data_IF_588923258817
#
_entry.id   IF_588923258817
#
_cell.length_a   1.000
_cell.length_b   1.000
_cell.length_c   1.000
_cell.angle_alpha   90.00
_cell.angle_beta   90.00
_cell.angle_gamma   90.00
#
_symmetry.space_group_name_H-M   'P 1'
#
loop_
_entity.id
_entity.type
_entity.pdbx_description
1 polymer ?
#
# COMPACT_ATOMS: atom_id res chain seq x y z
N UNK A 1 -15.77 0.98 -21.89
CA UNK A 1 -14.85 1.09 -21.38
C UNK A 1 -13.69 -0.25 -20.24
N UNK A 2 -12.17 -0.31 -21.33
CA UNK A 2 -11.30 -1.51 -20.71
C UNK A 2 -11.26 -1.75 -19.51
N UNK A 3 -11.60 -2.71 -18.57
CA UNK A 3 -11.50 -3.06 -17.28
C UNK A 3 -9.90 -3.15 -17.01
N UNK A 4 -9.05 -2.37 -16.25
CA UNK A 4 -7.73 -2.64 -15.64
C UNK A 4 -7.74 -3.74 -14.95
N UNK A 5 -8.94 -3.61 -13.79
CA UNK A 5 -8.76 -4.28 -13.03
C UNK A 5 -9.82 -5.92 -13.26
N UNK A 6 -9.81 -6.84 -13.58
CA UNK A 6 -10.41 -7.87 -14.15
C UNK A 6 -10.34 -9.22 -13.19
N UNK A 7 -11.55 -9.62 -12.28
CA UNK A 7 -10.98 -10.41 -11.26
C UNK A 7 -11.13 -11.83 -11.99
N UNK A 8 -11.79 -12.30 -13.43
CA UNK A 8 -11.83 -13.08 -13.87
C UNK A 8 -10.62 -14.09 -14.71
N UNK A 9 -9.67 -12.37 -14.70
CA UNK A 9 -8.47 -12.71 -15.59
C UNK A 9 -7.37 -13.11 -14.31
N UNK A 10 -7.56 -12.36 -13.52
CA UNK A 10 -6.53 -12.55 -12.06
C UNK A 10 -7.23 -13.81 -11.63
N UNK A 11 -7.99 -14.47 -11.51
CA UNK A 11 -8.75 -15.62 -11.12
C UNK A 11 -7.76 -16.93 -11.87
N UNK A 12 -8.50 -16.79 -13.53
CA UNK A 12 -7.54 -17.42 -14.15
C UNK A 12 -6.10 -17.70 -14.27
N UNK A 13 -5.04 -16.54 -14.41
CA UNK A 13 -4.28 -16.55 -14.24
C UNK A 13 -3.21 -17.21 -13.06
N UNK A 14 -3.76 -17.16 -11.89
CA UNK A 14 -3.66 -17.62 -10.77
C UNK A 14 -4.30 -19.40 -10.56
N UNK A 15 -4.97 -19.76 -10.71
CA UNK A 15 -5.53 -21.24 -10.87
C UNK A 15 -5.55 -21.75 -11.86
N UNK A 16 -5.37 -21.43 -13.21
CA UNK A 16 -5.24 -22.16 -14.45
C UNK A 16 -6.40 -22.54 -14.98
N UNK A 17 -6.81 -23.70 -15.58
CA UNK A 17 -7.97 -24.40 -15.67
C UNK A 17 -9.28 -24.64 -14.90
N UNK A 18 -8.64 -23.90 -13.11
CA UNK A 18 -9.07 -24.65 -12.47
C UNK A 18 -10.48 -23.41 -11.99
N UNK A 19 -10.03 -22.16 -11.93
CA UNK A 19 -10.63 -21.45 -12.13
C UNK A 19 -12.24 -21.46 -12.67
N UNK A 20 -12.28 -22.56 -13.68
CA UNK A 20 -13.25 -22.52 -14.11
C UNK A 20 -14.03 -23.41 -12.97
N UNK A 21 -14.33 -24.20 -12.38
CA UNK A 21 -14.38 -25.08 -10.90
C UNK A 21 -14.63 -24.02 -10.06
N UNK A 22 -14.58 -23.05 -9.45
CA UNK A 22 -15.14 -21.70 -8.92
C UNK A 22 -16.30 -21.37 -9.05
N UNK A 23 -17.28 -21.69 -8.18
CA UNK A 23 -18.93 -21.10 -8.70
C UNK A 23 -19.06 -19.98 -8.99
N UNK A 24 -19.98 -19.20 -9.93
CA UNK A 24 -20.11 -17.94 -10.46
C UNK A 24 -20.38 -17.14 -9.15
N UNK A 25 -21.47 -17.24 -8.31
CA UNK A 25 -21.88 -16.53 -7.05
C UNK A 25 -20.63 -16.34 -6.25
N UNK A 26 -19.61 -16.83 -5.82
CA UNK A 26 -18.48 -16.87 -5.51
C UNK A 26 -17.75 -15.82 -5.81
N UNK A 27 -17.52 -16.16 -7.21
CA UNK A 27 -16.68 -15.32 -8.12
C UNK A 27 -17.45 -13.45 -7.94
N UNK A 28 -18.97 -13.40 -8.42
CA UNK A 28 -19.41 -12.41 -8.26
C UNK A 28 -19.64 -11.65 -7.22
N UNK A 29 -19.41 -12.48 -5.85
CA UNK A 29 -19.55 -12.21 -4.59
C UNK A 29 -17.89 -11.08 -4.45
N UNK A 30 -16.69 -11.68 -4.31
CA UNK A 30 -15.42 -11.84 -4.73
C UNK A 30 -14.98 -10.50 -5.45
N UNK A 31 -16.24 -9.99 -7.19
CA UNK A 31 -15.78 -9.05 -7.46
C UNK A 31 -16.51 -7.67 -6.66
N UNK A 32 -17.79 -7.93 -5.91
CA UNK A 32 -18.11 -7.11 -5.19
C UNK A 32 -17.40 -6.48 -4.05
N UNK A 33 -16.26 -7.63 -3.28
CA UNK A 33 -15.90 -7.17 -2.00
C UNK A 33 -14.79 -6.46 -2.58
N UNK A 34 -14.55 -6.58 -3.85
CA UNK A 34 -13.27 -5.64 -4.32
C UNK A 34 -13.66 -4.33 -4.82
N UNK A 35 -14.70 -3.74 -4.70
CA UNK A 35 -15.52 -3.01 -5.89
C UNK A 35 -14.73 -2.90 -7.08
N UNK A 36 -14.99 -3.71 -7.87
CA UNK A 36 -14.16 -4.08 -8.80
C UNK A 36 -14.93 -3.03 -10.17
N UNK A 37 -16.38 -2.68 -9.91
CA UNK A 37 -17.22 -2.12 -10.96
C UNK A 37 -16.25 -0.29 -10.61
N UNK A 38 -16.45 0.43 -9.21
CA UNK A 38 -15.72 1.26 -8.78
C UNK A 38 -14.27 2.02 -8.68
N UNK A 39 -13.83 0.91 -8.71
CA UNK A 39 -12.12 0.74 -8.76
C UNK A 39 -11.88 1.11 -10.34
N UNK A 40 -12.25 0.56 -10.98
CA UNK A 40 -12.32 0.51 -12.76
C UNK A 40 -12.46 1.99 -13.02
N UNK A 41 -14.10 2.50 -12.54
CA UNK A 41 -14.42 3.68 -12.84
C UNK A 41 -13.64 5.32 -12.67
N UNK A 42 -12.92 4.78 -11.41
CA UNK A 42 -12.29 5.86 -10.97
C UNK A 42 -11.08 5.73 -11.78
N UNK A 43 -10.34 4.26 -11.87
CA UNK A 43 -8.92 4.30 -12.88
C UNK A 43 -9.41 4.99 -14.17
N UNK A 44 -10.49 4.89 -14.67
CA UNK A 44 -10.67 5.35 -16.09
C UNK A 44 -10.79 6.65 -16.01
N UNK A 45 -10.98 7.47 -14.85
CA UNK A 45 -11.38 9.01 -14.90
C UNK A 45 -10.09 9.43 -14.68
N UNK A 46 -9.38 8.62 -13.65
CA UNK A 46 -7.70 9.23 -13.24
C UNK A 46 -6.58 8.50 -14.30
N UNK A 47 -7.09 8.04 -15.61
CA UNK A 47 -6.05 7.49 -16.07
C UNK A 47 -4.78 8.46 -16.81
N UNK A 48 -5.04 9.56 -17.31
CA UNK A 48 -4.10 10.39 -17.57
C UNK A 48 -3.41 11.22 -16.40
N UNK A 49 -3.48 10.72 -14.85
CA UNK A 49 -3.15 11.08 -14.18
C UNK A 49 -1.54 10.44 -13.61
N UNK A 50 -0.49 10.31 -13.13
CA UNK A 50 0.38 9.09 -12.36
C UNK A 50 1.08 9.82 -11.56
N UNK A 51 1.50 9.60 -10.64
CA UNK A 51 2.56 9.61 -9.30
C UNK A 51 1.50 10.51 -8.70
N UNK A 52 2.18 11.55 -7.64
CA UNK A 52 1.57 12.23 -6.92
C UNK A 52 0.28 12.85 -7.38
N UNK A 53 -0.13 13.15 -8.61
CA UNK A 53 -1.50 13.66 -8.87
C UNK A 53 -2.62 12.84 -9.12
N UNK A 54 -2.04 11.16 -8.86
CA UNK A 54 -3.23 10.28 -9.12
C UNK A 54 -3.10 10.07 -7.44
N UNK A 55 -1.87 9.82 -6.75
CA UNK A 55 -2.39 9.71 -4.88
C UNK A 55 -3.70 10.64 -4.62
N UNK A 56 -3.58 12.01 -4.82
CA UNK A 56 -4.02 12.98 -4.38
C UNK A 56 -5.51 13.17 -5.07
N UNK A 57 -5.72 12.66 -6.26
CA UNK A 57 -7.01 12.36 -6.92
C UNK A 57 -7.58 10.96 -6.13
N UNK A 58 -6.59 10.22 -5.81
CA UNK A 58 -7.38 9.06 -4.56
C UNK A 58 -7.99 9.86 -3.24
N UNK A 59 -6.99 10.22 -2.83
CA UNK A 59 -7.59 11.48 -1.22
C UNK A 59 -8.69 11.61 -1.73
N UNK A 60 -8.57 12.55 -2.95
CA UNK A 60 -10.00 13.29 -3.00
C UNK A 60 -11.61 11.95 -3.27
N UNK A 61 -10.80 11.07 -4.43
CA UNK A 61 -12.07 10.69 -4.53
C UNK A 61 -12.66 9.38 -3.19
N UNK A 62 -11.85 9.40 -2.14
CA UNK A 62 -11.82 8.41 -1.02
C UNK A 62 -12.68 9.72 0.21
N UNK A 63 -12.65 11.26 0.02
CA UNK A 63 -13.31 11.89 0.63
C UNK A 63 -12.23 11.92 1.94
N UNK A 64 -11.37 12.07 2.02
CA UNK A 64 -10.31 11.71 3.42
C UNK A 64 -10.23 12.77 3.37
N UNK A 65 -10.26 13.49 4.94
CA UNK A 65 -9.77 14.88 5.51
C UNK A 65 -7.99 14.15 6.45
N UNK A 66 -7.55 15.08 6.32
CA UNK A 66 -5.84 14.41 6.66
C UNK A 66 -5.75 15.45 7.37
N UNK A 67 -5.01 15.27 8.85
CA UNK A 67 -4.86 16.17 9.78
C UNK A 67 -3.24 16.37 9.95
N UNK A 68 -2.54 16.83 9.26
CA UNK A 68 -0.87 16.60 9.88
C UNK A 68 -0.71 17.36 10.74
N UNK A 69 0.30 17.03 11.70
CA UNK A 69 0.90 17.39 12.68
C UNK A 69 2.53 17.08 12.17
N UNK A 70 3.18 18.63 12.75
CA UNK A 70 4.71 17.98 13.03
C UNK A 70 5.25 18.54 11.64
N UNK A 71 4.34 18.51 10.42
CA UNK A 71 4.45 19.01 8.79
C UNK A 71 5.87 19.62 8.72
N UNK A 72 6.18 20.72 9.72
CA UNK A 72 7.61 21.26 9.67
C UNK A 72 8.93 20.48 10.45
N UNK A 73 8.78 19.20 10.39
CA UNK A 73 9.82 17.99 10.85
C UNK A 73 10.22 17.70 9.34
N UNK A 74 9.27 17.96 8.68
CA UNK A 74 9.70 17.53 7.08
C UNK A 74 10.68 18.20 6.95
N UNK A 75 12.11 17.48 6.27
CA UNK A 75 13.21 17.85 5.80
C UNK A 75 13.24 19.02 4.84
N UNK A 76 14.06 19.82 4.37
CA UNK A 76 14.06 20.72 3.66
C UNK A 76 14.07 19.80 2.24
N UNK A 77 13.66 19.62 1.64
CA UNK A 77 13.80 19.26 -0.01
C UNK A 77 14.95 19.52 -1.08
N UNK A 78 15.90 20.86 -0.52
CA UNK A 78 16.96 21.45 -1.34
C UNK A 78 18.01 21.11 -0.32
N UNK A 79 17.97 20.44 0.76
CA UNK A 79 19.36 20.30 1.26
C UNK A 79 20.42 19.37 0.95
N UNK A 80 19.94 18.62 -0.13
CA UNK A 80 20.72 17.63 -1.31
C UNK A 80 20.93 16.39 -0.47
N UNK A 81 20.39 15.72 0.97
CA UNK A 81 19.84 14.64 1.44
C UNK A 81 18.74 13.67 0.73
N UNK A 82 18.67 12.51 1.14
CA UNK A 82 17.80 11.71 0.69
C UNK A 82 17.21 10.72 2.21
N UNK A 83 16.07 10.88 2.42
CA UNK A 83 15.34 10.55 3.38
C UNK A 83 14.47 9.13 3.38
N UNK A 84 14.37 8.28 4.39
CA UNK A 84 13.87 7.07 4.40
C UNK A 84 12.61 7.48 5.01
N UNK A 85 11.06 7.21 4.81
CA UNK A 85 10.21 7.79 5.94
C UNK A 85 9.21 6.47 5.99
N UNK A 86 9.29 6.39 7.33
CA UNK A 86 8.73 5.04 8.02
C UNK A 86 7.41 5.47 8.59
N UNK A 87 6.19 4.53 7.94
CA UNK A 87 5.60 4.16 8.85
C UNK A 87 4.82 3.50 9.64
N UNK A 88 3.46 2.99 10.39
CA UNK A 88 2.91 2.36 10.85
C UNK A 88 1.78 2.18 9.51
N UNK A 89 1.26 0.88 9.40
CA UNK A 89 0.59 0.54 8.61
C UNK A 89 -0.46 0.12 9.03
N UNK A 90 -1.48 1.06 9.15
CA UNK A 90 -2.78 0.61 10.10
C UNK A 90 -4.11 0.23 9.16
N UNK A 91 -4.16 0.19 8.11
CA UNK A 91 -5.03 0.25 7.24
C UNK A 91 -4.94 -0.36 5.67
N UNK A 92 -3.35 -0.56 5.51
CA UNK A 92 -3.15 -1.13 4.75
C UNK A 92 -3.30 -0.72 2.76
N UNK A 93 -3.89 0.34 2.76
CA UNK A 93 -3.80 0.99 1.58
C UNK A 93 -4.25 2.05 1.21
N UNK A 94 -5.19 2.82 2.13
CA UNK A 94 -5.88 3.95 2.00
C UNK A 94 -4.33 4.94 3.28
N UNK A 95 -3.66 4.44 3.85
CA UNK A 95 -2.70 5.30 5.12
C UNK A 95 -1.29 5.32 3.69
N UNK A 96 -1.08 4.20 2.61
CA UNK A 96 0.01 4.05 2.06
C UNK A 96 -0.55 5.45 0.83
N UNK A 97 -1.76 5.88 0.34
CA UNK A 97 -1.91 6.70 -0.78
C UNK A 97 -1.50 7.96 -0.10
N UNK A 98 -2.69 8.16 1.22
CA UNK A 98 -2.37 9.13 2.23
C UNK A 98 -1.09 9.74 2.68
N UNK A 99 -0.33 9.74 2.42
CA UNK A 99 1.23 9.37 3.51
C UNK A 99 2.24 9.38 1.70
N UNK A 100 1.52 8.80 0.71
CA UNK A 100 2.33 9.47 -0.40
C UNK A 100 2.02 10.71 -1.48
N UNK A 101 0.77 11.24 -1.11
CA UNK A 101 0.30 12.42 -1.37
C UNK A 101 0.97 13.49 -0.62
N UNK A 102 1.25 13.26 0.61
CA UNK A 102 1.96 14.01 1.40
C UNK A 102 2.98 14.14 1.42
N UNK A 103 3.83 13.26 1.32
CA UNK A 103 5.54 13.41 0.90
C UNK A 103 5.82 13.53 -0.63
N UNK A 104 4.56 13.51 -1.64
CA UNK A 104 4.88 13.29 -2.67
C UNK A 104 5.18 14.70 -3.43
N UNK A 105 3.85 15.92 -2.86
CA UNK A 105 3.51 17.14 -2.58
C UNK A 105 4.90 17.78 -2.59
N UNK A 106 5.40 17.78 -1.04
CA UNK A 106 6.40 18.15 -0.13
C UNK A 106 7.81 17.89 -1.11
N UNK A 107 8.00 16.78 -2.03
CA UNK A 107 9.54 16.29 -2.82
C UNK A 107 8.99 16.43 -3.68
N UNK A 108 8.30 17.06 -4.42
CA UNK A 108 7.66 17.14 -5.90
C UNK A 108 7.75 15.48 -7.01
N UNK A 109 7.09 14.97 -6.36
CA UNK A 109 7.21 12.96 -6.29
C UNK A 109 8.11 12.34 -6.32
N UNK A 110 9.06 12.77 -5.61
CA UNK A 110 10.81 12.33 -5.51
C UNK A 110 11.03 11.39 -4.84
N UNK A 111 9.74 10.32 -4.37
CA UNK A 111 10.00 9.12 -3.51
C UNK A 111 9.53 7.67 -4.54
N UNK A 112 9.85 6.52 -4.10
CA UNK A 112 9.38 5.56 -4.28
C UNK A 112 8.94 4.94 -2.86
N UNK A 113 7.80 3.87 -2.98
CA UNK A 113 7.37 2.82 -2.34
C UNK A 113 8.15 1.50 -2.55
N UNK A 114 8.62 0.54 -1.44
CA UNK A 114 8.73 -0.56 -1.19
C UNK A 114 7.08 -1.53 -1.22
N UNK A 115 6.62 -1.73 -2.74
CA UNK A 115 5.73 -2.33 -2.76
C UNK A 115 5.23 -3.66 -3.27
N UNK A 116 4.20 -4.44 -3.06
CA UNK A 116 4.13 -6.13 -3.41
C UNK A 116 3.44 -5.41 -5.13
N UNK A 117 4.11 -6.36 -5.87
CA UNK A 117 3.93 -6.45 -7.26
C UNK A 117 2.52 -6.24 -7.84
N UNK A 118 1.92 -6.93 -7.00
CA UNK A 118 0.38 -6.55 -7.20
C UNK A 118 -0.28 -5.18 -7.82
N UNK A 119 0.35 -3.73 -6.99
CA UNK A 119 0.19 -2.69 -6.92
C UNK A 119 0.60 -2.08 -7.95
N UNK A 120 1.53 -2.86 -9.29
CA UNK A 120 1.88 -2.55 -10.21
C UNK A 120 1.36 -2.34 -11.58
N UNK A 121 0.11 -2.84 -11.13
CA UNK A 121 -1.25 -3.47 -12.33
C UNK A 121 -2.37 -2.35 -11.85
N UNK A 122 -1.86 -1.15 -10.99
CA UNK A 122 -2.14 0.41 -11.07
C UNK A 122 -1.29 1.58 -12.44
N UNK A 123 -1.69 2.16 -12.62
CA UNK A 123 -0.67 2.75 -14.00
C UNK A 123 -0.49 3.98 -13.38
N UNK A 124 -1.19 4.72 -12.64
CA UNK A 124 -1.08 5.46 -12.00
C UNK A 124 -0.22 5.59 -10.64
N UNK A 125 -0.27 4.22 -10.06
CA UNK A 125 0.96 4.13 -8.73
C UNK A 125 2.30 3.73 -9.12
N UNK A 126 2.25 3.27 -10.44
CA UNK A 126 3.11 1.95 -10.61
C UNK A 126 4.39 3.42 -11.29
N UNK A 127 4.74 4.04 -10.97
CA UNK A 127 6.02 5.27 -11.46
C UNK A 127 6.43 5.38 -10.23
N UNK A 128 6.01 5.49 -8.57
CA UNK A 128 6.29 5.15 -7.58
C UNK A 128 6.78 4.12 -7.21
N UNK A 129 6.81 2.79 -7.86
CA UNK A 129 6.80 1.95 -6.70
C UNK A 129 8.08 1.31 -7.09
N UNK A 130 9.00 0.38 -6.45
CA UNK A 130 9.51 -0.40 -6.73
C UNK A 130 9.03 -1.75 -6.16
N UNK A 131 8.97 -2.45 -7.16
CA UNK A 131 8.32 -3.91 -6.84
C UNK A 131 9.01 -4.73 -6.17
N UNK A 132 8.03 -6.03 -5.23
CA UNK A 132 8.44 -6.47 -4.25
C UNK A 132 8.01 -8.58 -4.40
N UNK A 133 8.96 -8.83 -4.87
CA UNK A 133 8.15 -10.15 -4.54
C UNK A 133 8.58 -10.70 -3.80
N UNK A 134 7.52 -11.42 -2.94
CA UNK A 134 8.25 -12.09 -2.02
C UNK A 134 7.63 -14.15 -2.31
N UNK A 135 7.27 -14.42 -3.84
CA UNK A 135 6.79 -15.91 -3.95
C UNK A 135 7.78 -15.87 -5.18
N UNK A 136 7.78 -17.64 -5.41
CA UNK A 136 8.70 -17.51 -6.88
C UNK A 136 10.04 -17.28 -6.92
N UNK A 137 10.29 -17.71 -8.42
CA UNK A 137 11.83 -17.41 -8.88
C UNK A 137 12.15 -16.08 -8.47
N UNK A 138 11.53 -14.80 -8.86
CA UNK A 138 11.99 -13.26 -8.29
C UNK A 138 12.09 -13.18 -7.31
N UNK A 139 11.37 -14.16 -5.97
CA UNK A 139 12.16 -13.71 -4.53
C UNK A 139 13.65 -13.69 -3.90
N UNK A 140 14.45 -14.20 -5.54
CA UNK A 140 15.70 -14.19 -4.96
C UNK A 140 16.35 -12.41 -5.45
N UNK A 141 15.83 -11.97 -6.41
CA UNK A 141 16.04 -10.72 -7.14
C UNK A 141 15.72 -10.00 -5.67
N UNK A 142 14.87 -10.01 -5.12
CA UNK A 142 14.57 -9.14 -3.75
C UNK A 142 15.17 -8.13 -3.13
N UNK A 143 16.57 -8.51 -2.84
CA UNK A 143 16.99 -8.25 -1.98
C UNK A 143 18.14 -6.82 -3.18
N UNK A 144 18.22 -7.54 -4.32
CA UNK A 144 19.06 -6.42 -5.14
C UNK A 144 18.15 -5.52 -5.46
N UNK A 145 17.03 -5.52 -5.31
CA UNK A 145 15.74 -4.65 -6.01
C UNK A 145 15.53 -3.84 -4.56
N UNK A 146 15.76 -4.03 -3.59
CA UNK A 146 15.56 -2.86 -2.08
C UNK A 146 16.97 -2.53 -2.17
N UNK A 147 18.07 -2.80 -2.51
CA UNK A 147 19.37 -2.33 -2.82
C UNK A 147 19.08 -1.32 -3.69
N UNK A 148 18.92 -1.66 -5.08
CA UNK A 148 18.72 -0.23 -5.71
C UNK A 148 17.68 0.80 -5.70
N UNK A 149 16.78 0.18 -4.78
CA UNK A 149 15.91 1.33 -4.65
C UNK A 149 16.76 2.74 -3.61
N UNK A 150 17.40 1.65 -2.31
CA UNK A 150 17.84 2.37 -1.84
C UNK A 150 19.17 3.61 -2.34
N UNK A 151 19.83 2.78 -3.48
CA UNK A 151 21.05 3.30 -4.23
C UNK A 151 20.24 4.67 -5.18
N UNK A 152 19.22 4.93 -5.36
CA UNK A 152 18.63 5.43 -6.25
C UNK A 152 18.33 7.45 -5.76
N UNK A 153 18.50 8.29 -6.42
CA UNK A 153 18.41 9.49 -6.09
C UNK A 153 16.57 9.60 -5.68
N UNK A 154 15.96 9.20 -5.04
CA UNK A 154 14.76 9.30 -4.66
C UNK A 154 14.23 8.85 -3.40
N UNK A 155 13.98 9.50 -2.54
CA UNK A 155 13.30 9.11 -0.89
C UNK A 155 12.75 8.14 -1.03
N UNK A 156 12.72 6.99 0.34
CA UNK A 156 12.47 5.76 0.23
C UNK A 156 10.76 5.78 1.30
N UNK A 157 9.72 5.65 0.98
CA UNK A 157 8.25 5.48 1.68
C UNK A 157 8.13 4.10 2.34
N UNK A 158 8.40 3.89 3.52
CA UNK A 158 8.30 2.26 3.82
C UNK A 158 6.93 2.03 4.88
N UNK A 159 6.66 0.77 4.76
CA UNK A 159 5.78 0.36 5.91
C UNK A 159 6.81 -0.81 6.97
N UNK A 160 7.30 -1.03 7.79
CA UNK A 160 8.62 -1.73 7.92
C UNK A 160 7.95 -3.36 8.15
N UNK A 161 6.64 -3.14 9.00
CA UNK A 161 5.81 -4.48 9.48
C UNK A 161 5.42 -5.31 7.73
N UNK A 162 5.73 -4.61 6.78
CA UNK A 162 4.88 -5.26 5.62
C UNK A 162 3.79 -5.44 5.30
N UNK A 163 2.85 -5.69 6.24
CA UNK A 163 1.41 -6.00 6.30
C UNK A 163 0.95 -5.03 6.96
N UNK A 164 -0.39 -4.74 7.08
CA UNK A 164 -1.47 -4.01 7.68
C UNK A 164 -1.23 -4.50 9.51
N UNK A 165 -2.08 -3.53 10.43
CA UNK A 165 -1.79 -3.81 11.07
C UNK A 165 -2.25 -4.73 11.95
N UNK A 166 -2.47 -6.00 12.71
CA UNK A 166 -3.46 -6.76 13.45
C UNK A 166 -3.68 -6.83 14.87
N UNK A 167 -5.05 -7.36 14.77
CA UNK A 167 -5.57 -7.06 16.49
C UNK A 167 -5.45 -8.82 16.98
N UNK A 168 -4.65 -8.35 18.02
CA UNK A 168 -3.79 -9.30 19.46
C UNK A 168 -4.87 -8.93 20.40
N UNK A 169 -5.06 -9.26 20.90
CA UNK A 169 -5.62 -10.00 22.60
C UNK A 169 -6.08 -8.62 22.97
N UNK A 170 -7.04 -7.83 21.98
CA UNK A 170 -7.61 -6.72 21.91
C UNK A 170 -7.01 -5.45 21.67
N UNK A 171 -5.97 -5.81 21.23
CA UNK A 171 -4.90 -3.97 20.84
C UNK A 171 -4.26 -4.54 19.90
N UNK A 172 -4.82 -3.53 18.85
CA UNK A 172 -4.78 -3.28 17.22
C UNK A 172 -3.06 -2.39 17.00
N UNK A 173 -2.31 -3.39 16.32
CA UNK A 173 -0.74 -3.00 16.64
C UNK A 173 -0.36 -3.49 15.13
N UNK A 174 0.74 -2.84 14.63
CA UNK A 174 1.60 -3.61 13.63
C UNK A 174 2.28 -5.10 14.43
N UNK A 175 2.45 -5.61 13.32
CA UNK A 175 3.46 -6.87 12.99
C UNK A 175 5.23 -6.61 13.25
N UNK A 176 5.36 -6.99 13.94
CA UNK A 176 7.54 -6.69 14.13
C UNK A 176 7.91 -5.98 13.39
N UNK A 177 8.57 -4.76 13.26
CA UNK A 177 8.67 -3.97 11.88
C UNK A 177 10.56 -4.51 12.08
N UNK A 178 10.94 -4.82 10.37
CA UNK A 178 11.69 -5.61 9.74
C UNK A 178 12.50 -4.34 10.10
N UNK A 179 14.20 -5.11 10.20
CA UNK A 179 15.33 -3.76 10.57
C UNK A 179 15.75 -4.11 9.05
N UNK A 180 15.24 -3.96 8.07
CA UNK A 180 15.99 -3.60 6.74
C UNK A 180 15.48 -2.10 6.59
N UNK A 181 14.87 -1.03 7.03
CA UNK A 181 14.90 0.23 6.55
C UNK A 181 15.71 1.05 7.44
N UNK A 182 16.52 0.46 8.60
CA UNK A 182 17.64 0.80 9.24
C UNK A 182 18.62 0.66 9.06
N UNK A 183 19.14 -0.85 8.54
CA UNK A 183 20.23 -1.44 7.94
C UNK A 183 20.53 -0.77 6.58
N UNK A 184 19.37 -0.55 5.87
CA UNK A 184 19.75 0.39 4.57
C UNK A 184 19.87 1.95 4.17
N UNK A 185 19.47 2.65 5.33
CA UNK A 185 19.48 4.08 5.64
C UNK A 185 20.49 4.10 6.18
N UNK A 186 21.06 3.31 7.34
CA UNK A 186 22.72 3.28 7.44
C UNK A 186 23.94 3.29 6.16
N UNK A 187 23.52 1.70 5.74
CA UNK A 187 24.40 1.89 4.43
C UNK A 187 24.33 3.05 2.97
N UNK A 188 23.04 3.50 3.11
CA UNK A 188 23.41 4.92 2.31
C UNK A 188 23.18 5.94 2.48
N UNK A 189 23.51 6.29 3.83
CA UNK A 189 23.63 7.66 4.64
C UNK A 189 22.08 8.00 4.31
N UNK A 190 21.05 7.86 4.49
CA UNK A 190 19.70 8.30 4.98
C UNK A 190 19.64 8.12 6.62
N UNK A 191 18.90 9.85 6.47
CA UNK A 191 18.03 9.89 7.78
C UNK A 191 16.77 9.57 7.51
N UNK A 192 16.43 9.08 8.93
CA UNK A 192 14.94 8.07 8.99
C UNK A 192 13.87 9.08 9.73
N UNK A 193 12.93 10.01 8.89
CA UNK A 193 11.89 10.15 9.84
C UNK A 193 10.45 9.06 10.14
N UNK A 194 10.12 9.03 10.52
CA UNK A 194 9.19 8.42 11.56
C UNK A 194 7.92 8.96 11.45
N UNK A 195 6.69 8.42 10.96
CA UNK A 195 5.46 9.35 10.72
C UNK A 195 4.63 7.99 11.74
N UNK A 196 3.90 8.58 12.19
CA UNK A 196 2.33 7.55 12.51
C UNK A 196 1.25 8.34 11.65
N UNK A 197 0.20 7.45 11.24
CA UNK A 197 -0.90 7.25 10.81
C UNK A 197 -1.84 6.85 11.46
N UNK A 198 -3.22 7.49 11.88
CA UNK A 198 -3.84 7.01 12.53
C UNK A 198 -4.83 6.03 11.64
N UNK A 199 -5.84 5.48 12.25
CA UNK A 199 -6.93 4.64 12.29
C UNK A 199 -7.09 3.00 12.31
N UNK A 200 -8.51 2.24 11.68
CA UNK A 200 -7.94 1.00 12.12
C UNK A 200 -8.79 0.63 11.12
N UNK A 201 -8.99 -0.49 10.78
CA UNK A 201 -10.07 -1.71 9.90
C UNK A 201 -10.51 -1.99 10.44
N UNK A 202 -12.31 -2.85 10.11
CA UNK A 202 -12.91 -3.16 10.69
C UNK A 202 -12.45 -4.20 11.77
N UNK A 203 -13.74 -5.18 12.83
CA UNK A 203 -13.23 -6.17 13.63
C UNK A 203 -13.86 -7.04 12.72
N UNK A 204 -14.64 -7.26 11.41
CA UNK A 204 -14.34 -8.43 10.70
C UNK A 204 -13.24 -8.27 9.95
N UNK A 205 -12.55 -7.64 9.41
CA UNK A 205 -11.27 -7.79 8.79
C UNK A 205 -9.88 -8.52 9.73
N UNK A 206 -10.08 -7.81 11.19
CA UNK A 206 -9.23 -8.23 11.92
C UNK A 206 -9.31 -9.99 12.21
N UNK A 207 -10.59 -10.35 12.16
CA UNK A 207 -10.72 -11.67 12.76
C UNK A 207 -10.48 -12.53 11.63
N UNK A 208 -10.70 -11.98 10.64
CA UNK A 208 -10.21 -12.74 8.58
C UNK A 208 -8.94 -13.01 8.79
N UNK A 209 -8.46 -11.74 8.93
CA UNK A 209 -6.83 -11.49 9.00
C UNK A 209 -6.07 -12.79 10.10
N UNK A 210 -6.49 -12.85 11.01
CA UNK A 210 -6.33 -13.48 11.94
C UNK A 210 -6.61 -14.75 11.73
N UNK A 211 -7.34 -15.14 11.10
CA UNK A 211 -7.90 -16.81 10.90
C UNK A 211 -7.07 -16.97 9.25
N UNK A 212 -6.85 -16.41 8.41
CA UNK A 212 -5.93 -16.52 6.98
C UNK A 212 -4.70 -16.47 7.75
N UNK A 213 -3.98 -15.98 8.72
CA UNK A 213 -2.85 -15.84 9.16
C UNK A 213 -2.48 -17.21 9.72
N UNK A 214 -3.59 -17.85 10.67
CA UNK A 214 -3.20 -19.30 11.46
C UNK A 214 -3.08 -20.70 10.33
N UNK A 215 -4.21 -20.45 8.93
CA UNK A 215 -4.84 -21.54 8.72
C UNK A 215 -4.70 -21.45 6.85
N UNK A 216 -4.31 -20.37 6.51
CA UNK A 216 -4.27 -20.37 4.88
C UNK A 216 -2.58 -19.36 4.35
N UNK A 217 -1.53 -20.42 5.22
CA UNK A 217 -0.27 -19.44 5.25
C UNK A 217 -0.03 -19.05 3.57
N UNK A 218 -0.37 -19.90 2.50
CA UNK A 218 0.13 -19.78 1.09
C UNK A 218 -0.31 -18.64 0.58
N UNK A 219 -1.78 -17.90 0.98
CA UNK A 219 -2.59 -16.99 -0.15
C UNK A 219 -3.11 -16.24 1.22
N UNK A 220 -2.38 -14.73 1.01
CA UNK A 220 -3.00 -13.67 1.90
C UNK A 220 -4.41 -13.08 1.29
N UNK A 221 -5.59 -14.02 1.92
CA UNK A 221 -6.98 -13.54 1.21
C UNK A 221 -7.46 -12.10 1.76
N UNK A 222 -6.62 -11.77 2.89
CA UNK A 222 -7.08 -10.67 4.10
C UNK A 222 -7.13 -9.60 2.62
N UNK A 223 -5.76 -9.43 2.06
CA UNK A 223 -5.44 -8.17 0.86
C UNK A 223 -6.42 -8.23 0.23
N UNK A 224 -7.41 -9.03 -0.40
CA UNK A 224 -8.46 -8.30 -0.88
C UNK A 224 -9.63 -7.65 -0.43
N UNK A 225 -9.62 -7.93 0.95
CA UNK A 225 -10.69 -7.27 1.54
C UNK A 225 -10.16 -5.45 2.10
N UNK A 226 -8.41 -5.37 1.58
CA UNK A 226 -8.80 -4.05 2.31
C UNK A 226 -8.95 -3.07 1.22
N UNK A 227 -9.72 -3.43 -0.02
CA UNK A 227 -10.12 -2.81 -0.84
C UNK A 227 -11.66 -2.22 -0.05
N UNK A 228 -12.53 -3.57 -0.09
CA UNK A 228 -13.51 -3.44 0.98
C UNK A 228 -13.38 -2.46 2.38
N UNK A 229 -12.14 -2.48 2.95
CA UNK A 229 -11.68 -1.38 3.84
C UNK A 229 -11.82 -0.05 3.76
N UNK A 230 -10.71 0.09 2.65
CA UNK A 230 -10.93 1.26 1.90
C UNK A 230 -12.29 2.22 1.93
N UNK A 231 -13.16 1.61 0.63
CA UNK A 231 -14.39 1.82 0.98
C UNK A 231 -15.57 2.94 2.33
N UNK A 232 -15.34 1.46 2.97
CA UNK A 232 -15.82 1.52 4.68
C UNK A 232 -15.17 2.69 5.48
N UNK A 233 -13.89 3.42 4.82
CA UNK A 233 -13.09 4.58 5.52
C UNK A 233 -13.46 5.87 4.65
N UNK A 234 -14.31 5.98 3.56
CA UNK A 234 -14.48 7.18 2.79
C UNK A 234 -15.57 7.82 3.24
N UNK A 235 -14.78 9.38 3.48
CA UNK A 235 -15.52 10.71 4.08
C UNK A 235 -14.69 10.47 5.46
N UNK A 236 -13.63 9.90 5.74
CA UNK A 236 -13.11 9.49 7.12
C UNK A 236 -11.90 10.61 7.63
N UNK A 237 -11.84 11.45 9.20
CA UNK A 237 -10.32 11.90 9.23
C UNK A 237 -9.68 10.85 9.70
N UNK A 238 -8.18 11.40 9.21
CA UNK A 238 -7.44 10.56 9.82
C UNK A 238 -5.91 11.83 10.17
N UNK A 239 -5.58 11.64 11.36
CA UNK A 239 -4.68 12.34 12.10
C UNK A 239 -3.08 11.46 11.36
N UNK A 240 -2.49 12.59 10.99
CA UNK A 240 -0.65 12.01 10.20
C UNK A 240 0.06 12.58 11.75
N UNK A 241 1.16 12.40 12.30
CA UNK A 241 1.82 13.24 13.02
C UNK A 241 3.51 12.17 12.49
N UNK A 242 4.09 13.39 11.93
CA UNK A 242 5.05 13.51 11.49
C UNK A 242 6.58 14.02 12.61
N UNK A 243 7.50 12.92 12.94
CA UNK A 243 8.09 13.32 13.93
C UNK A 243 9.92 13.42 13.51
#
# INVERSE_FOLDING_TARGET
MEKTIDFDVILKNKMGDKAKWVPSPLVNWLKRVIHQDQVNAFLWESRELTGTPWLEACVKYLEMTLKVEGKENLPDKNDGKLYTFVSNHPLGGADGVALGAIIGRHYDSNFRYLVNNLLMNLPGLAPLCIPINKTGKQSRDFPAMVEAGFKSDHHMLMFPAGLCSRKKDGVIRDLPWKKTFISKSVETHRDVVPIHFSGQNSEKFYRLANFCDSHIKKVNIAMLFLADEMYKNVGKTFNVSIG
#
